data_IF_492730977063
#
_entry.id   IF_492730977063
#
_cell.length_a   1.000
_cell.length_b   1.000
_cell.length_c   1.000
_cell.angle_alpha   90.00
_cell.angle_beta   90.00
_cell.angle_gamma   90.00
#
_symmetry.space_group_name_H-M   'P 1'
#
loop_
_entity.id
_entity.type
_entity.pdbx_description
1 polymer ?
#
# COMPACT_ATOMS: atom_id res chain seq x y z
N UNK A 1 -1.74 27.06 4.24
CA UNK A 1 -0.68 26.77 3.63
C UNK A 1 -1.01 25.30 4.08
N UNK A 2 -1.03 24.35 3.56
CA UNK A 2 -0.91 23.18 3.69
C UNK A 2 0.37 22.65 3.04
N UNK A 3 1.18 22.11 3.82
CA UNK A 3 2.87 21.18 3.67
C UNK A 3 2.02 19.96 2.46
N UNK A 4 2.33 20.03 1.71
CA UNK A 4 2.71 18.86 0.55
C UNK A 4 3.78 18.65 1.27
N UNK A 5 3.93 17.10 2.12
CA UNK A 5 5.23 16.43 2.17
C UNK A 5 5.50 15.90 0.85
N UNK A 6 6.84 16.43 1.05
CA UNK A 6 7.27 16.31 -0.64
C UNK A 6 7.42 14.49 -0.47
N UNK A 7 6.92 13.56 -0.48
CA UNK A 7 7.38 12.60 -0.37
C UNK A 7 7.79 12.08 -1.62
N UNK A 8 9.08 11.20 -1.70
CA UNK A 8 9.55 10.85 -2.96
C UNK A 8 8.21 9.68 -3.49
N UNK A 9 8.69 8.91 -5.05
CA UNK A 9 7.98 7.74 -5.13
C UNK A 9 8.86 6.68 -4.51
N UNK A 10 7.87 5.78 -4.49
CA UNK A 10 7.93 4.70 -3.44
C UNK A 10 7.88 3.16 -4.19
N UNK A 11 8.62 2.46 -4.76
CA UNK A 11 8.21 1.00 -5.20
C UNK A 11 8.63 -0.10 -4.45
N UNK A 12 7.59 -0.25 -3.47
CA UNK A 12 7.70 -1.54 -2.80
C UNK A 12 8.21 -3.01 -3.86
N UNK A 13 9.25 -3.44 -3.57
CA UNK A 13 9.30 -5.09 -3.93
C UNK A 13 9.06 -6.06 -3.30
N UNK A 14 7.91 -6.52 -3.45
CA UNK A 14 7.78 -8.11 -2.48
C UNK A 14 6.17 -7.80 -1.88
N UNK A 15 5.56 -7.54 -2.79
CA UNK A 15 4.18 -7.30 -2.35
C UNK A 15 3.71 -8.71 -1.65
N UNK A 16 3.64 -9.12 -0.65
CA UNK A 16 3.52 -9.88 0.15
C UNK A 16 3.19 -9.57 1.83
N UNK A 17 3.13 -10.28 2.23
CA UNK A 17 2.50 -9.88 4.12
C UNK A 17 3.47 -8.56 4.44
N UNK A 18 4.44 -8.36 4.20
CA UNK A 18 5.28 -7.67 5.14
C UNK A 18 5.45 -6.26 3.99
N UNK A 19 5.50 -6.54 2.74
CA UNK A 19 5.52 -5.29 1.43
C UNK A 19 4.24 -5.06 1.97
N UNK A 20 3.04 -5.77 1.25
CA UNK A 20 1.81 -5.57 1.65
C UNK A 20 1.59 -4.24 2.49
N UNK A 21 1.97 -5.14 3.80
CA UNK A 21 1.97 -4.70 5.01
C UNK A 21 1.99 -2.90 5.10
N UNK A 22 3.82 -2.67 5.18
CA UNK A 22 4.25 -1.45 5.09
C UNK A 22 3.98 -0.45 3.39
N UNK A 23 3.85 -1.09 2.72
CA UNK A 23 3.69 -0.16 1.99
C UNK A 23 1.79 0.08 1.86
N UNK A 24 1.31 -0.66 2.35
CA UNK A 24 -0.01 -0.04 2.58
C UNK A 24 0.13 1.32 3.41
N UNK A 25 0.58 1.10 4.84
CA UNK A 25 0.98 2.17 6.04
C UNK A 25 1.86 3.10 5.18
N UNK A 26 2.45 3.31 4.35
CA UNK A 26 2.81 4.35 3.26
C UNK A 26 1.91 5.01 2.33
N UNK A 27 1.12 4.14 1.53
CA UNK A 27 0.10 4.66 0.78
C UNK A 27 -1.18 5.33 2.09
N UNK A 28 -1.18 5.08 3.10
CA UNK A 28 -1.86 5.35 4.10
C UNK A 28 -1.66 6.77 4.54
N UNK A 29 -0.39 6.81 4.61
CA UNK A 29 0.48 8.50 4.86
C UNK A 29 0.59 9.42 3.83
N UNK A 30 0.05 8.88 2.51
CA UNK A 30 0.08 9.84 1.31
C UNK A 30 0.84 9.88 0.43
N UNK A 31 1.88 8.75 0.59
CA UNK A 31 2.93 8.17 0.14
C UNK A 31 2.66 7.71 -1.28
N UNK A 32 2.94 8.44 -2.66
CA UNK A 32 3.11 7.86 -4.07
C UNK A 32 3.79 6.56 -4.09
N UNK A 33 2.89 5.45 -4.06
CA UNK A 33 3.81 3.88 -3.80
C UNK A 33 3.74 3.08 -4.95
N UNK A 34 4.56 2.46 -5.34
CA UNK A 34 4.17 1.61 -6.56
C UNK A 34 4.48 -0.08 -6.33
N UNK A 35 3.36 -1.29 -5.82
CA UNK A 35 3.19 -2.72 -5.46
C UNK A 35 3.67 -3.40 -6.86
N UNK A 36 4.66 -3.74 -6.24
CA UNK A 36 5.91 -5.31 -7.22
C UNK A 36 5.22 -6.49 -7.15
N UNK A 37 4.36 -7.10 -7.15
CA UNK A 37 3.80 -8.70 -6.51
C UNK A 37 4.11 -9.79 -7.21
N UNK A 38 3.32 -10.80 -7.12
CA UNK A 38 2.55 -11.61 -7.80
C UNK A 38 1.47 -11.42 -8.80
N UNK A 39 1.24 -11.90 -9.81
CA UNK A 39 -0.02 -11.44 -10.65
C UNK A 39 -1.33 -12.02 -9.79
N UNK A 40 -1.50 -12.91 -8.81
CA UNK A 40 -2.48 -12.53 -8.33
C UNK A 40 -2.91 -11.32 -7.12
N UNK A 41 -1.45 -11.48 -6.72
CA UNK A 41 -1.92 -10.27 -5.59
C UNK A 41 -2.15 -8.72 -6.48
N UNK A 42 -1.20 -8.37 -7.80
CA UNK A 42 -1.82 -7.24 -8.65
C UNK A 42 -3.05 -7.34 -9.29
N UNK A 43 -3.64 -8.45 -9.48
CA UNK A 43 -5.05 -8.75 -9.99
C UNK A 43 -6.00 -8.32 -9.10
N UNK A 44 -5.41 -8.91 -7.33
CA UNK A 44 -6.45 -8.38 -6.41
C UNK A 44 -6.44 -7.05 -6.02
N UNK A 45 -5.23 -6.71 -5.85
CA UNK A 45 -5.05 -4.89 -5.78
C UNK A 45 -5.68 -4.48 -6.58
N UNK A 46 -5.38 -4.36 -8.02
CA UNK A 46 -6.11 -3.51 -9.19
C UNK A 46 -7.70 -4.03 -8.85
N UNK A 47 -8.41 -4.57 -8.82
CA UNK A 47 -9.76 -5.16 -8.86
C UNK A 47 -10.80 -4.41 -7.04
N UNK A 48 -9.31 -4.63 -6.37
CA UNK A 48 -10.25 -4.22 -4.99
C UNK A 48 -9.59 -2.91 -3.95
N UNK A 49 -8.77 -2.97 -4.56
CA UNK A 49 -7.80 -1.74 -3.73
C UNK A 49 -6.38 -2.70 -2.86
N UNK A 50 -6.06 -2.04 -1.48
CA UNK A 50 -5.35 -2.64 -0.52
C UNK A 50 -6.02 -2.41 0.72
N UNK A 51 -6.17 -3.88 1.56
CA UNK A 51 -7.38 -4.39 2.54
C UNK A 51 -5.82 -4.25 3.50
N UNK A 52 -6.06 -3.87 4.73
CA UNK A 52 -5.26 -4.25 5.59
C UNK A 52 -6.19 -4.64 6.87
N UNK A 53 -6.36 -5.61 7.34
CA UNK A 53 -6.13 -6.34 8.41
C UNK A 53 -5.27 -6.57 9.89
N UNK A 54 -6.17 -5.91 10.97
CA UNK A 54 -5.77 -6.12 12.53
C UNK A 54 -6.64 -6.61 12.94
N UNK A 55 -6.45 -7.43 13.96
CA UNK A 55 -6.89 -7.94 15.12
C UNK A 55 -8.12 -7.33 15.79
N UNK A 56 -8.05 -5.96 15.58
CA UNK A 56 -9.39 -4.51 15.79
C UNK A 56 -9.85 -4.37 14.66
N UNK A 57 -9.81 -4.60 13.98
CA UNK A 57 -10.19 -3.69 12.72
C UNK A 57 -9.79 -4.22 10.96
N UNK A 58 -10.34 -3.84 9.69
CA UNK A 58 -10.07 -4.27 8.92
C UNK A 58 -10.62 -2.30 7.75
N UNK A 59 -9.09 -1.96 7.31
CA UNK A 59 -9.65 -0.95 6.79
C UNK A 59 -8.74 -0.55 5.12
N UNK A 60 -9.20 -0.17 4.33
CA UNK A 60 -9.06 -0.24 2.67
C UNK A 60 -8.10 1.06 2.76
N UNK A 61 -6.63 0.81 2.06
CA UNK A 61 -6.06 1.75 1.97
C UNK A 61 -6.39 2.45 0.45
#
# INVERSE_FOLDING_TARGET
MTQILDWPRIAVVGAGAVGGYFGGMLARAGAPIVMVGRKSFVDAFTANGLVIERAADQERV
#
